data_IF_496282921463
#
_entry.id   IF_496282921463
#
_cell.length_a   1.000
_cell.length_b   1.000
_cell.length_c   1.000
_cell.angle_alpha   90.00
_cell.angle_beta   90.00
_cell.angle_gamma   90.00
#
_symmetry.space_group_name_H-M   'P 1'
#
loop_
_entity.id
_entity.type
_entity.pdbx_description
1 polymer ?
#
# COMPACT_ATOMS: atom_id res chain seq x y z
N UNK A 1 19.87 -14.81 1.17
CA UNK A 1 19.79 -14.44 2.86
C UNK A 1 19.41 -13.24 3.07
N UNK A 2 18.78 -13.39 3.77
CA UNK A 2 17.75 -11.73 4.56
C UNK A 2 18.84 -11.34 5.55
N UNK A 3 19.34 -10.49 5.15
CA UNK A 3 19.97 -9.20 6.21
C UNK A 3 18.94 -9.34 7.32
N UNK A 4 19.92 -9.89 8.08
CA UNK A 4 19.18 -9.97 10.35
C UNK A 4 19.93 -8.68 9.99
N UNK A 5 19.12 -7.29 11.06
CA UNK A 5 19.75 -6.18 10.75
C UNK A 5 20.11 -6.05 12.55
N UNK A 6 21.42 -6.98 12.43
CA UNK A 6 22.13 -6.50 13.73
C UNK A 6 22.27 -4.82 13.82
N UNK A 7 21.81 -4.60 14.80
CA UNK A 7 21.85 -3.34 15.90
C UNK A 7 22.73 -4.27 16.86
N UNK A 8 24.01 -3.48 17.23
CA UNK A 8 24.64 -3.48 17.93
C UNK A 8 24.38 -4.54 19.54
N UNK A 9 24.42 -5.12 19.62
CA UNK A 9 24.34 -5.99 21.13
C UNK A 9 22.85 -6.48 21.57
N UNK A 10 21.80 -5.86 21.10
CA UNK A 10 19.82 -6.59 21.82
C UNK A 10 19.63 -6.86 20.37
N UNK A 11 18.94 -7.83 20.27
CA UNK A 11 18.19 -8.96 19.47
C UNK A 11 16.87 -8.11 19.53
N UNK A 12 15.95 -7.53 18.09
CA UNK A 12 14.66 -6.68 18.37
C UNK A 12 13.93 -7.54 18.83
N UNK A 13 13.75 -8.74 18.91
CA UNK A 13 13.34 -10.15 19.54
C UNK A 13 13.10 -9.84 21.06
N UNK A 14 13.95 -9.47 21.94
CA UNK A 14 13.73 -9.40 23.04
C UNK A 14 13.50 -7.56 23.64
N UNK A 15 12.81 -7.49 22.41
CA UNK A 15 12.28 -6.03 23.06
C UNK A 15 10.60 -6.36 23.32
N UNK A 16 9.81 -5.03 23.83
CA UNK A 16 8.63 -5.24 24.28
C UNK A 16 7.53 -5.44 23.06
N UNK A 17 6.64 -6.27 23.13
CA UNK A 17 5.66 -6.19 22.18
C UNK A 17 4.93 -5.21 22.59
N UNK A 18 4.14 -4.80 21.39
CA UNK A 18 3.29 -4.04 21.21
C UNK A 18 1.68 -4.21 20.12
N UNK A 19 0.74 -3.94 19.92
CA UNK A 19 0.00 -4.39 19.34
C UNK A 19 -0.73 -3.17 18.12
N UNK A 20 -0.94 -3.56 17.08
CA UNK A 20 -1.47 -2.63 15.91
C UNK A 20 -2.99 -3.71 15.53
N UNK A 21 -3.61 -2.51 15.65
CA UNK A 21 -5.81 -3.52 15.49
C UNK A 21 -6.39 -2.03 14.32
N UNK A 22 -6.91 -2.78 13.58
CA UNK A 22 -8.08 -1.79 12.54
C UNK A 22 -9.15 -1.75 13.35
N UNK A 23 -9.72 -0.73 13.24
CA UNK A 23 -11.13 -1.03 13.80
C UNK A 23 -12.06 -1.12 12.35
N UNK A 24 -12.92 -1.57 12.26
CA UNK A 24 -13.84 -2.14 13.51
C UNK A 24 -12.95 -3.71 14.18
N UNK A 25 -12.77 -4.28 13.27
CA UNK A 25 -12.16 -5.36 13.61
C UNK A 25 -11.70 -5.94 14.78
N UNK A 26 -11.48 -6.68 15.41
CA UNK A 26 -11.23 -7.17 17.19
C UNK A 26 -9.26 -7.84 17.08
N UNK A 27 -9.06 -8.08 15.91
CA UNK A 27 -7.89 -8.72 15.78
C UNK A 27 -6.85 -7.81 15.94
N UNK A 28 -5.93 -8.13 16.59
CA UNK A 28 -4.75 -7.56 17.30
C UNK A 28 -3.38 -7.92 16.24
N UNK A 29 -2.66 -7.32 15.44
CA UNK A 29 -1.28 -7.84 15.09
C UNK A 29 -0.03 -7.64 16.43
N UNK A 30 1.10 -8.21 16.79
CA UNK A 30 1.81 -8.21 17.81
C UNK A 30 3.23 -7.91 16.66
N UNK A 31 3.83 -6.92 17.55
CA UNK A 31 4.84 -6.52 16.58
C UNK A 31 6.09 -5.98 17.47
N UNK A 32 7.07 -6.56 17.72
CA UNK A 32 8.04 -6.23 18.70
C UNK A 32 8.48 -4.57 18.31
N UNK A 33 8.45 -3.50 19.42
CA UNK A 33 8.75 -2.43 19.40
C UNK A 33 10.09 -2.23 18.85
N UNK A 34 10.88 -2.41 18.79
CA UNK A 34 12.28 -2.10 18.49
C UNK A 34 12.01 -2.53 17.21
N UNK A 35 11.71 -3.13 16.35
CA UNK A 35 11.06 -3.91 15.05
C UNK A 35 10.34 -2.17 14.54
N UNK A 36 8.97 -2.16 14.58
CA UNK A 36 8.60 -0.65 14.59
C UNK A 36 9.30 0.09 14.44
N UNK A 37 10.10 0.71 15.22
CA UNK A 37 10.86 1.44 15.68
C UNK A 37 11.65 1.87 14.68
N UNK A 38 12.34 0.46 13.54
CA UNK A 38 13.38 0.51 13.30
C UNK A 38 12.82 0.47 11.62
N UNK A 39 11.64 0.06 11.70
CA UNK A 39 10.78 0.49 10.45
C UNK A 39 10.75 1.55 10.05
N UNK A 40 10.52 2.58 10.94
CA UNK A 40 10.64 4.07 10.67
C UNK A 40 8.98 4.74 10.50
N UNK A 41 8.86 5.12 10.39
CA UNK A 41 6.97 6.21 10.25
C UNK A 41 6.72 6.68 12.09
N UNK A 42 5.17 7.46 11.23
CA UNK A 42 4.70 7.89 12.48
C UNK A 42 3.74 6.80 13.47
N UNK A 43 3.99 5.60 13.15
CA UNK A 43 3.16 4.58 14.16
C UNK A 43 3.70 4.15 15.31
N UNK A 44 5.08 4.67 15.31
CA UNK A 44 5.72 4.47 16.27
C UNK A 44 5.48 5.57 17.84
N UNK A 45 5.39 6.88 17.39
CA UNK A 45 4.65 7.62 18.32
C UNK A 45 3.58 7.51 18.74
N UNK A 46 2.70 6.81 18.47
CA UNK A 46 1.79 6.56 19.58
C UNK A 46 2.66 5.80 21.18
N UNK A 47 3.08 4.61 20.87
CA UNK A 47 3.76 4.18 22.11
C UNK A 47 5.09 4.74 22.74
N UNK A 48 5.20 6.37 22.13
CA UNK A 48 6.33 7.04 22.68
C UNK A 48 5.43 8.16 23.39
N UNK A 49 5.95 9.01 24.06
CA UNK A 49 5.87 9.78 24.77
C UNK A 49 3.99 9.49 25.72
N UNK A 50 3.32 10.44 26.36
CA UNK A 50 2.50 10.02 27.35
C UNK A 50 1.32 9.97 26.18
N UNK A 51 0.82 9.07 25.47
CA UNK A 51 -0.58 8.86 24.68
C UNK A 51 -0.73 7.79 25.31
N UNK A 52 -2.43 7.70 25.48
CA UNK A 52 -3.16 6.80 26.07
C UNK A 52 -2.75 4.78 25.33
N UNK A 53 -2.25 4.62 24.23
CA UNK A 53 -2.07 3.89 23.68
C UNK A 53 -0.64 3.15 23.88
N UNK A 54 0.59 3.69 24.38
CA UNK A 54 0.93 3.53 25.57
C UNK A 54 0.99 3.40 26.94
N UNK A 55 0.15 3.29 27.34
CA UNK A 55 -0.59 2.57 28.90
C UNK A 55 -1.40 0.85 28.47
N UNK A 56 -1.78 0.99 26.95
CA UNK A 56 -3.09 0.53 26.81
C UNK A 56 -1.77 -0.63 25.80
N UNK A 57 -1.29 -0.51 25.01
CA UNK A 57 0.13 -1.10 24.81
C UNK A 57 -0.28 -1.73 23.36
N UNK A 58 -1.48 -1.02 22.93
CA UNK A 58 -2.31 -0.98 21.56
C UNK A 58 -2.83 0.04 20.94
N UNK A 59 -2.19 0.15 19.24
CA UNK A 59 -2.86 1.32 18.66
C UNK A 59 -3.55 1.04 17.90
N UNK A 60 -4.56 1.77 17.56
CA UNK A 60 -6.60 1.56 16.92
C UNK A 60 -6.13 2.51 15.22
N UNK A 61 -5.85 1.57 14.24
CA UNK A 61 -5.82 2.79 12.99
C UNK A 61 -7.20 2.05 12.40
N UNK A 62 -7.88 3.12 12.52
CA UNK A 62 -9.01 3.22 11.95
C UNK A 62 -9.28 3.94 10.53
N UNK A 63 -8.60 3.84 9.35
CA UNK A 63 -8.06 4.13 8.49
C UNK A 63 -7.64 3.17 7.06
N UNK A 64 -7.61 2.12 7.95
CA UNK A 64 -6.95 1.27 6.86
C UNK A 64 -7.79 -0.33 6.93
N UNK A 65 -7.47 -1.13 6.20
CA UNK A 65 -8.10 -2.61 6.35
C UNK A 65 -7.19 -3.38 6.79
N UNK A 66 -7.48 -4.44 7.27
CA UNK A 66 -6.76 -5.49 8.14
C UNK A 66 -5.94 -6.37 6.99
N UNK A 67 -6.55 -6.51 6.02
CA UNK A 67 -5.00 -6.99 4.51
C UNK A 67 -3.96 -5.83 4.45
N UNK A 68 -4.79 -4.87 4.31
CA UNK A 68 -3.40 -3.83 4.58
C UNK A 68 -2.01 -3.82 5.81
N UNK A 69 -2.94 -3.68 6.84
CA UNK A 69 -2.03 -4.62 7.88
C UNK A 69 -1.68 -5.69 7.90
N UNK A 70 -2.14 -6.55 8.14
CA UNK A 70 -1.61 -7.69 7.24
C UNK A 70 -0.12 -7.40 6.77
N UNK A 71 -0.30 -6.60 5.13
CA UNK A 71 0.52 -6.47 4.05
C UNK A 71 1.65 -5.93 5.18
N UNK A 72 1.75 -4.97 6.26
CA UNK A 72 2.92 -4.20 6.81
C UNK A 72 3.41 -5.35 7.74
N UNK A 73 2.25 -5.68 8.34
CA UNK A 73 3.48 -6.75 9.24
C UNK A 73 4.28 -7.57 8.22
N UNK A 74 4.08 -8.36 7.61
CA UNK A 74 4.83 -8.85 6.84
C UNK A 74 6.06 -8.25 6.17
N UNK A 75 5.95 -7.04 5.83
CA UNK A 75 6.98 -6.51 4.97
C UNK A 75 7.87 -6.11 6.23
N UNK A 76 7.61 -5.30 7.82
CA UNK A 76 7.75 -5.40 8.70
C UNK A 76 8.90 -6.27 9.36
N UNK A 77 8.23 -7.52 9.14
CA UNK A 77 9.19 -9.24 9.25
C UNK A 77 10.18 -9.28 8.18
N UNK A 78 9.84 -9.34 6.73
CA UNK A 78 10.62 -9.76 5.88
C UNK A 78 11.12 -9.05 4.96
N UNK A 79 10.66 -7.52 4.68
CA UNK A 79 11.34 -6.62 3.85
C UNK A 79 10.69 -6.89 3.21
N UNK A 80 10.04 -7.63 2.50
CA UNK A 80 8.40 -7.60 1.21
C UNK A 80 7.22 -8.17 2.06
N UNK A 81 6.25 -8.18 1.50
CA UNK A 81 5.31 -8.60 1.26
C UNK A 81 4.06 -9.17 0.26
N UNK A 82 3.51 -10.40 -0.21
CA UNK A 82 3.24 -10.96 -1.20
C UNK A 82 2.14 -10.25 -2.08
N UNK A 83 1.80 -10.65 -3.15
CA UNK A 83 1.13 -9.95 -3.52
C UNK A 83 -0.39 -10.64 -3.73
N UNK A 84 -0.28 -12.05 -3.24
CA UNK A 84 -1.57 -12.43 -3.19
C UNK A 84 -1.82 -12.77 -1.43
N UNK A 85 -2.86 -13.51 -1.40
CA UNK A 85 -3.27 -13.62 0.01
C UNK A 85 -2.45 -15.09 0.14
N UNK A 86 -1.58 -15.95 -0.02
CA UNK A 86 -1.51 -17.47 0.07
C UNK A 86 -2.16 -17.20 0.81
N UNK A 87 -3.34 -18.43 0.12
CA UNK A 87 -4.09 -19.86 1.12
C UNK A 87 -3.47 -20.88 1.98
N UNK A 88 -1.83 -20.64 2.20
CA UNK A 88 -1.13 -21.32 2.64
C UNK A 88 -1.29 -21.61 4.34
N UNK A 89 -1.50 -20.56 4.93
CA UNK A 89 -2.06 -20.12 6.50
C UNK A 89 -3.00 -21.76 6.41
N UNK A 90 -2.57 -22.81 6.67
CA UNK A 90 -2.86 -24.00 7.83
C UNK A 90 -4.14 -23.88 8.04
N UNK A 91 -4.79 -24.73 6.74
CA UNK A 91 -6.59 -25.28 7.06
C UNK A 91 -6.78 -25.74 8.54
N UNK A 92 -7.28 -25.04 9.95
CA UNK A 92 -8.12 -26.00 10.23
C UNK A 92 -9.40 -25.99 9.75
N UNK A 93 -9.95 -27.62 9.53
CA UNK A 93 -11.25 -28.12 8.62
C UNK A 93 -12.15 -27.47 9.59
N UNK A 94 -12.82 -26.30 8.97
CA UNK A 94 -14.26 -26.34 9.64
C UNK A 94 -14.76 -24.86 9.34
N UNK A 95 -14.34 -23.77 8.37
CA UNK A 95 -14.92 -22.44 7.92
C UNK A 95 -15.15 -22.80 6.63
N UNK A 96 -16.01 -23.29 5.81
CA UNK A 96 -16.54 -22.68 4.59
C UNK A 96 -16.51 -20.93 4.55
N UNK A 97 -15.33 -20.25 4.32
CA UNK A 97 -15.78 -19.14 3.84
C UNK A 97 -14.75 -18.83 2.41
N UNK A 98 -15.58 -18.84 1.59
CA UNK A 98 -15.06 -17.84 -0.03
C UNK A 98 -14.68 -16.77 0.22
N UNK A 99 -13.39 -16.60 0.37
CA UNK A 99 -12.95 -15.21 0.39
C UNK A 99 -12.53 -14.93 -1.18
N UNK A 100 -13.82 -14.14 -1.33
CA UNK A 100 -13.13 -13.01 -2.23
C UNK A 100 -11.87 -12.69 -2.54
N UNK A 101 -11.19 -13.11 -3.24
CA UNK A 101 -9.72 -12.98 -3.09
C UNK A 101 -9.66 -11.43 -4.02
N UNK A 102 -9.46 -10.44 -2.95
CA UNK A 102 -9.00 -9.27 -3.03
C UNK A 102 -8.43 -9.21 -4.36
N UNK A 103 -8.23 -8.03 -5.40
CA UNK A 103 -7.50 -8.22 -6.27
C UNK A 103 -5.88 -7.49 -5.87
N UNK A 104 -4.50 -8.23 -6.45
CA UNK A 104 -3.31 -7.76 -5.35
C UNK A 104 -3.05 -6.48 -5.96
N UNK A 105 -3.84 -5.66 -7.10
CA UNK A 105 -3.74 -3.99 -7.20
C UNK A 105 -4.10 -3.16 -6.32
N UNK A 106 -5.21 -4.04 -5.91
CA UNK A 106 -6.18 -3.19 -4.66
C UNK A 106 -5.19 -3.26 -3.41
N UNK A 107 -5.26 -4.20 -3.34
CA UNK A 107 -3.60 -4.48 -2.25
C UNK A 107 -2.47 -3.54 -2.05
N UNK A 108 -1.77 -4.06 -3.10
CA UNK A 108 -0.73 -2.66 -3.54
C UNK A 108 -0.99 -0.99 -3.39
N UNK A 109 -2.05 -0.29 -3.96
CA UNK A 109 -2.47 0.76 -3.60
C UNK A 109 -2.77 1.20 -2.08
N UNK A 110 -3.90 -0.15 -1.25
CA UNK A 110 -3.72 0.37 -0.05
C UNK A 110 -2.83 0.14 0.70
N UNK A 111 -1.87 -0.78 0.32
CA UNK A 111 -0.35 -0.48 1.01
C UNK A 111 0.16 0.76 0.96
N UNK A 112 0.26 1.42 -0.48
CA UNK A 112 1.08 2.32 -0.61
C UNK A 112 0.22 3.82 -0.13
N UNK A 113 -1.18 3.78 0.03
CA UNK A 113 -1.96 5.04 0.79
C UNK A 113 -1.35 4.36 2.61
N UNK A 114 -1.46 3.51 2.78
CA UNK A 114 -1.07 3.42 4.27
C UNK A 114 0.39 3.73 4.64
N UNK A 115 1.44 3.36 3.80
CA UNK A 115 3.22 4.18 3.64
C UNK A 115 2.94 5.21 3.82
N UNK A 116 1.81 5.95 2.89
CA UNK A 116 2.31 7.79 2.51
C UNK A 116 1.57 8.36 3.87
N UNK A 117 0.75 7.94 4.80
CA UNK A 117 -0.42 8.32 5.70
C UNK A 117 0.56 8.45 6.53
N UNK A 118 1.44 6.93 7.14
CA UNK A 118 2.54 7.21 8.04
C UNK A 118 3.76 7.66 8.01
N UNK A 119 4.19 8.13 6.56
CA UNK A 119 5.54 8.56 6.60
C UNK A 119 6.72 6.92 6.29
N UNK A 120 5.93 5.92 5.58
CA UNK A 120 6.90 4.66 5.49
C UNK A 120 7.81 4.82 4.25
N UNK A 121 8.73 5.40 4.28
CA UNK A 121 9.06 5.51 2.84
C UNK A 121 9.31 4.48 1.72
N UNK A 122 10.13 3.22 2.80
CA UNK A 122 10.48 2.22 2.13
C UNK A 122 9.69 1.20 1.70
N UNK A 123 8.25 1.46 2.80
CA UNK A 123 7.24 0.66 1.98
C UNK A 123 6.59 1.25 1.23
N UNK A 124 6.24 2.50 1.15
CA UNK A 124 5.53 3.45 -0.18
C UNK A 124 6.36 3.54 -1.43
N UNK A 125 7.96 3.01 -1.41
CA UNK A 125 8.85 2.89 -2.71
C UNK A 125 8.11 1.42 -3.27
N UNK A 126 8.19 0.62 -2.02
CA UNK A 126 7.81 -1.07 -2.63
C UNK A 126 6.42 -1.22 -3.54
N UNK A 127 5.65 -0.85 -2.36
CA UNK A 127 4.37 -0.41 -2.47
C UNK A 127 3.90 0.25 -4.09
N UNK A 128 4.13 1.05 -4.47
CA UNK A 128 4.55 1.72 -5.73
C UNK A 128 4.90 1.02 -7.12
N UNK A 129 6.32 0.24 -6.76
CA UNK A 129 6.80 -0.49 -8.26
C UNK A 129 6.45 -1.59 -8.02
N UNK A 130 5.72 -2.49 -7.09
CA UNK A 130 4.86 -3.44 -6.72
C UNK A 130 3.38 -3.32 -7.84
N UNK A 131 2.43 -2.32 -7.40
CA UNK A 131 1.52 -1.85 -7.83
C UNK A 131 1.20 -1.53 -9.66
N UNK A 132 2.51 -0.40 -10.13
CA UNK A 132 2.86 0.11 -11.24
C UNK A 132 3.55 -1.24 -12.28
N UNK A 133 4.26 -2.10 -11.39
CA UNK A 133 4.35 -3.29 -12.44
C UNK A 133 3.55 -4.11 -12.43
N UNK A 134 2.99 -4.31 -11.42
CA UNK A 134 1.37 -5.63 -11.74
C UNK A 134 0.65 -4.16 -12.64
N UNK A 135 0.15 -3.42 -13.11
CA UNK A 135 -0.41 -2.91 -14.31
C UNK A 135 0.18 -2.82 -15.25
N UNK A 136 1.42 -2.64 -15.28
CA UNK A 136 2.27 -2.68 -16.72
C UNK A 136 2.48 -3.43 -17.56
N UNK A 137 2.33 -4.99 -16.32
CA UNK A 137 2.48 -6.09 -17.29
C UNK A 137 1.12 -6.83 -17.96
N UNK A 138 0.16 -6.39 -17.73
CA UNK A 138 -1.47 -6.33 -17.82
C UNK A 138 -0.79 -6.63 -19.63
N UNK A 139 -0.87 -7.56 -20.89
CA UNK A 139 -0.99 -7.35 -22.06
C UNK A 139 -2.78 -7.01 -22.40
N UNK A 140 -3.46 -8.00 -22.27
CA UNK A 140 -4.43 -8.06 -22.68
C UNK A 140 -5.47 -7.46 -21.70
N UNK A 141 -5.82 -6.42 -22.22
CA UNK A 141 -6.74 -5.53 -21.33
C UNK A 141 -8.29 -6.32 -21.14
N UNK A 142 -8.72 -6.82 -20.27
CA UNK A 142 -10.26 -7.43 -19.45
C UNK A 142 -11.01 -6.40 -19.18
N UNK A 143 -12.93 -6.50 -19.44
CA UNK A 143 -13.48 -5.48 -18.61
C UNK A 143 -12.88 -5.64 -16.94
N UNK A 144 -12.50 -7.05 -16.54
CA UNK A 144 -12.14 -6.82 -15.58
C UNK A 144 -10.74 -5.90 -14.73
N UNK A 145 -10.22 -6.17 -15.81
CA UNK A 145 -8.62 -4.63 -15.76
C UNK A 145 -9.25 -3.70 -15.46
N UNK A 146 -10.10 -3.28 -16.37
CA UNK A 146 -10.59 -1.94 -16.54
C UNK A 146 -11.23 -1.49 -15.15
N UNK A 147 -12.22 -2.59 -14.49
CA UNK A 147 -12.88 -2.34 -13.52
C UNK A 147 -11.93 -2.11 -12.08
N UNK A 148 -10.48 -2.94 -12.17
CA UNK A 148 -9.86 -3.02 -10.89
C UNK A 148 -8.80 -1.46 -11.11
N UNK A 149 -8.72 -0.98 -12.25
CA UNK A 149 -8.24 0.12 -12.59
C UNK A 149 -9.02 1.17 -11.90
N UNK A 150 -10.02 1.61 -12.72
CA UNK A 150 -11.15 2.40 -12.05
C UNK A 150 -10.78 2.75 -10.35
N UNK A 151 -11.14 1.85 -9.40
CA UNK A 151 -11.53 0.96 -8.30
C UNK A 151 -10.12 1.32 -7.47
N UNK A 152 -8.68 1.62 -8.16
CA UNK A 152 -7.60 1.89 -7.73
C UNK A 152 -7.66 3.37 -7.83
N UNK A 153 -8.15 4.19 -9.04
CA UNK A 153 -7.90 5.49 -9.20
C UNK A 153 -9.11 6.01 -7.96
N UNK A 154 -9.99 5.66 -8.19
CA UNK A 154 -11.15 5.62 -6.98
C UNK A 154 -10.31 5.99 -5.52
N UNK A 155 -9.83 4.74 -5.16
CA UNK A 155 -9.24 5.03 -3.88
C UNK A 155 -7.90 5.97 -3.53
N UNK A 156 -7.16 5.69 -4.68
CA UNK A 156 -5.87 6.77 -4.76
C UNK A 156 -6.20 8.32 -4.57
N UNK A 157 -7.13 8.86 -5.30
CA UNK A 157 -7.71 9.81 -5.38
C UNK A 157 -8.51 10.33 -4.13
N UNK A 158 -9.28 9.61 -3.58
CA UNK A 158 -9.98 9.60 -2.05
C UNK A 158 -8.93 9.79 -1.03
N UNK A 159 -7.64 9.42 -0.91
CA UNK A 159 -6.52 9.19 0.02
C UNK A 159 -5.49 10.16 0.01
N UNK A 160 -5.12 10.12 -1.56
CA UNK A 160 -3.90 11.11 -1.60
C UNK A 160 -3.86 12.55 -2.06
N UNK A 161 -2.57 13.00 -1.43
CA UNK A 161 -2.49 14.61 -1.79
C UNK A 161 -2.35 14.63 -3.06
N UNK A 162 -2.89 16.08 -3.81
CA UNK A 162 -3.00 16.32 -4.90
C UNK A 162 -1.07 16.47 -5.04
N UNK A 163 -0.43 16.04 -6.32
CA UNK A 163 0.57 16.24 -6.60
C UNK A 163 1.36 14.78 -6.39
N UNK A 164 0.71 13.89 -5.63
CA UNK A 164 1.23 12.94 -5.25
C UNK A 164 2.10 12.27 -6.56
N UNK A 165 3.16 11.48 -6.43
CA UNK A 165 3.80 10.53 -7.65
C UNK A 165 2.53 9.21 -7.77
N UNK A 166 2.40 8.64 -7.35
CA UNK A 166 0.89 7.39 -7.56
C UNK A 166 -0.03 8.17 -8.77
N UNK A 167 -0.22 9.61 -7.86
CA UNK A 167 -1.73 9.57 -8.43
C UNK A 167 -1.15 10.62 -10.24
N UNK A 168 0.01 10.89 -10.16
CA UNK A 168 0.91 11.31 -11.54
C UNK A 168 0.88 10.09 -12.50
N UNK A 169 1.73 9.08 -11.78
CA UNK A 169 2.10 7.61 -12.44
C UNK A 169 0.88 7.06 -13.33
N UNK A 170 -0.47 6.36 -12.27
CA UNK A 170 -2.01 6.13 -12.58
C UNK A 170 -2.48 6.99 -13.42
N UNK A 171 -2.12 8.42 -13.29
CA UNK A 171 -2.93 9.42 -14.29
C UNK A 171 -2.15 9.43 -16.17
N UNK A 172 -1.37 9.13 -15.95
CA UNK A 172 -0.39 9.01 -17.39
C UNK A 172 -0.92 7.50 -17.82
N UNK A 173 -1.10 6.21 -17.07
CA UNK A 173 -1.37 5.11 -17.62
C UNK A 173 -2.92 5.19 -17.53
N UNK A 174 -3.45 5.44 -16.84
CA UNK A 174 -5.47 5.39 -17.13
C UNK A 174 -5.53 6.39 -18.45
N UNK A 175 -4.87 7.60 -19.12
CA UNK A 175 -4.77 8.08 -19.90
C UNK A 175 -4.47 7.00 -21.31
N UNK A 176 -3.73 6.70 -20.88
CA UNK A 176 -2.57 5.53 -22.18
C UNK A 176 -4.15 3.90 -22.33
N UNK A 177 -4.60 3.93 -21.04
CA UNK A 177 -5.57 2.89 -21.57
C UNK A 177 -6.68 3.25 -21.63
N UNK A 178 -7.33 4.88 -21.96
CA UNK A 178 -8.61 5.11 -21.67
C UNK A 178 -9.50 4.32 -23.24
N UNK A 179 -8.91 3.95 -24.05
CA UNK A 179 -10.09 3.22 -25.17
C UNK A 179 -10.51 2.26 -24.26
N UNK A 180 -10.29 1.50 -23.54
CA UNK A 180 -10.27 0.06 -22.42
C UNK A 180 -11.71 0.92 -21.73
N UNK A 181 -10.88 1.78 -20.74
CA UNK A 181 -11.77 2.80 -19.64
C UNK A 181 -13.30 3.09 -20.08
N UNK A 182 -13.06 3.84 -21.73
CA UNK A 182 -14.82 4.11 -21.62
C UNK A 182 -15.47 3.16 -22.56
N UNK A 183 -15.58 1.55 -22.50
CA UNK A 183 -15.97 0.60 -22.80
C UNK A 183 -16.64 0.30 -21.71
N UNK A 184 -16.08 0.80 -20.40
CA UNK A 184 -16.59 -0.05 -19.18
C UNK A 184 -17.65 0.94 -18.69
N UNK A 185 -18.70 0.74 -18.22
CA UNK A 185 -20.06 1.37 -17.31
C UNK A 185 -19.64 1.86 -16.66
N UNK A 186 -18.73 1.62 -15.52
CA UNK A 186 -18.58 1.48 -13.89
C UNK A 186 -17.31 3.00 -14.48
N UNK A 187 -16.79 3.48 -15.63
CA UNK A 187 -15.75 4.26 -15.62
C UNK A 187 -17.26 5.38 -16.18
N UNK A 188 -17.76 5.45 -17.12
CA UNK A 188 -19.29 6.18 -17.08
C UNK A 188 -20.08 6.79 -15.81
N UNK A 189 -20.51 5.99 -14.86
CA UNK A 189 -20.78 6.31 -13.50
C UNK A 189 -20.10 7.04 -12.56
N UNK A 190 -18.34 7.08 -13.13
CA UNK A 190 -17.58 7.58 -12.28
C UNK A 190 -17.06 8.65 -13.50
N UNK A 191 -17.52 8.95 -14.39
CA UNK A 191 -16.71 9.88 -15.32
C UNK A 191 -16.65 11.44 -14.92
N UNK A 192 -17.45 11.78 -14.02
CA UNK A 192 -17.59 13.28 -13.30
C UNK A 192 -16.33 13.81 -12.07
N UNK A 193 -16.14 12.28 -11.56
CA UNK A 193 -14.94 12.48 -11.13
C UNK A 193 -13.68 12.28 -11.42
N UNK A 194 -13.58 11.64 -12.05
CA UNK A 194 -12.27 10.93 -13.08
C UNK A 194 -12.02 11.22 -13.99
N UNK A 195 -13.10 12.18 -15.05
CA UNK A 195 -12.71 12.82 -16.14
C UNK A 195 -11.50 14.03 -16.02
N UNK A 196 -11.74 15.06 -15.05
CA UNK A 196 -11.35 16.38 -14.75
C UNK A 196 -9.59 15.91 -14.19
N UNK A 197 -9.69 14.53 -13.51
CA UNK A 197 -8.19 13.89 -13.17
C UNK A 197 -7.39 13.14 -14.43
N UNK A 198 -8.43 12.80 -15.80
CA UNK A 198 -7.38 12.64 -16.76
C UNK A 198 -7.40 12.96 -17.64
N UNK A 199 -8.21 14.20 -17.93
CA UNK A 199 -7.73 15.36 -18.89
C UNK A 199 -6.58 15.94 -19.19
N UNK A 200 -5.80 16.23 -17.82
CA UNK A 200 -4.57 16.51 -17.81
C UNK A 200 -3.74 15.80 -18.28
N UNK A 201 -3.87 14.41 -18.49
CA UNK A 201 -2.74 13.23 -19.11
C UNK A 201 -3.26 13.07 -20.44
N UNK A 202 -4.00 13.27 -21.20
CA UNK A 202 -4.94 12.53 -22.20
C UNK A 202 -3.95 13.22 -23.60
N UNK A 203 -3.31 12.50 -24.32
CA UNK A 203 -2.54 13.25 -25.56
C UNK A 203 -3.60 12.18 -26.72
N UNK A 204 -2.64 12.87 -28.06
CA UNK A 204 -3.47 11.80 -29.36
C UNK A 204 -2.82 10.49 -29.53
N UNK A 205 -1.87 10.03 -28.58
CA UNK A 205 -0.87 8.93 -27.94
C UNK A 205 -0.31 8.92 -27.25
N UNK A 206 -0.62 8.99 -26.03
CA UNK A 206 0.89 8.97 -25.04
C UNK A 206 1.19 7.08 -25.18
N UNK A 207 2.52 7.82 -24.76
CA UNK A 207 3.50 6.35 -24.37
C UNK A 207 3.22 5.57 -23.45
N UNK A 208 3.27 4.34 -23.12
CA UNK A 208 2.68 3.65 -21.90
C UNK A 208 4.00 4.37 -20.62
N UNK A 209 3.17 4.69 -19.60
CA UNK A 209 4.66 5.34 -18.49
C UNK A 209 5.55 4.53 -18.17
N UNK A 210 6.42 4.81 -18.40
CA UNK A 210 7.88 3.77 -17.96
C UNK A 210 7.56 3.08 -16.69
N UNK A 211 7.97 2.00 -16.18
CA UNK A 211 7.97 1.72 -14.73
C UNK A 211 9.22 2.15 -14.37
N UNK A 212 9.25 3.55 -13.23
CA UNK A 212 10.08 4.09 -13.36
C UNK A 212 11.60 3.42 -12.52
N UNK A 213 12.70 4.12 -13.52
CA UNK A 213 14.29 3.26 -13.10
C UNK A 213 14.81 4.01 -12.23
N UNK A 214 14.23 5.09 -11.41
CA UNK A 214 15.37 5.75 -10.46
C UNK A 214 14.73 5.75 -8.84
N UNK A 215 15.43 4.91 -8.09
CA UNK A 215 15.56 5.07 -6.61
C UNK A 215 15.84 6.44 -6.38
N UNK A 216 16.53 6.98 -6.80
CA UNK A 216 16.73 8.58 -6.58
C UNK A 216 15.43 9.74 -6.06
N UNK A 217 14.53 9.76 -6.23
CA UNK A 217 13.78 10.24 -6.06
C UNK A 217 13.65 10.29 -4.71
N UNK A 218 13.56 9.30 -4.15
CA UNK A 218 13.49 8.34 -2.65
C UNK A 218 14.71 8.85 -1.83
N UNK A 219 15.58 9.20 -2.57
CA UNK A 219 17.04 9.61 -1.83
C UNK A 219 17.36 11.06 -1.86
N UNK A 220 15.67 11.85 -2.42
CA UNK A 220 16.62 13.23 -1.90
C UNK A 220 15.50 13.77 -1.35
N UNK A 221 14.61 13.03 -0.68
CA UNK A 221 13.75 13.57 0.17
C UNK A 221 14.07 13.10 1.56
N UNK A 222 15.40 12.16 1.81
CA UNK A 222 15.85 12.09 2.94
C UNK A 222 17.32 12.82 3.30
N UNK A 223 16.79 14.15 3.25
CA UNK A 223 18.14 15.14 3.78
C UNK A 223 18.02 15.15 5.33
N UNK A 224 18.47 14.58 6.40
CA UNK A 224 18.21 15.11 7.97
C UNK A 224 18.93 16.40 7.87
N UNK A 225 17.64 16.97 8.53
CA UNK A 225 17.50 17.60 9.63
C UNK A 225 18.49 18.05 10.58
N UNK A 226 19.94 17.89 10.24
CA UNK A 226 20.51 17.88 11.57
C UNK A 226 19.89 19.57 11.99
#
# INVERSE_FOLDING_TARGET
MPALVLIIGVSFLDSPIVGLRCSPSARIFKIHQELLKARGGRIICAFERGFKEKSDGVYTITDTTEETLLRYMEWAYRNDYPSAVNEDSSQEPGAETKGDATDPRLCHVGVYIFANKYIIDKLEALAFRKLTRSLALVKDFSDNDSRTLIQVLDLALSNLPAGNSLLEWLGKYAAWRLSYLRRCTDFHDRSGSLAPFLIKYVQPSPPPPECDPNVEYYRNRVKPRW
#
